data_IF_120197493581
#
_entry.id   IF_120197493581
#
_cell.length_a   1.000
_cell.length_b   1.000
_cell.length_c   1.000
_cell.angle_alpha   90.00
_cell.angle_beta   90.00
_cell.angle_gamma   90.00
#
_symmetry.space_group_name_H-M   'P 1'
#
loop_
_entity.id
_entity.type
_entity.pdbx_description
1 polymer ?
#
# COMPACT_ATOMS: atom_id res chain seq x y z
N UNK A 1 -0.60 12.16 34.92
CA UNK A 1 -1.06 11.80 33.53
C UNK A 1 -0.84 12.21 32.53
N UNK A 2 -0.19 10.76 31.66
CA UNK A 2 0.03 10.99 30.00
C UNK A 2 -0.51 11.56 29.11
N UNK A 3 -0.62 12.50 29.07
CA UNK A 3 -1.52 12.86 27.84
C UNK A 3 -1.43 11.42 26.76
N UNK A 4 -2.44 11.18 26.39
CA UNK A 4 -2.31 10.41 25.10
C UNK A 4 -1.97 11.18 24.08
N UNK A 5 -1.63 9.93 22.86
CA UNK A 5 -1.01 10.61 21.70
C UNK A 5 -2.78 10.66 21.02
N UNK A 6 -2.70 10.89 19.96
CA UNK A 6 -3.98 11.33 19.10
C UNK A 6 -3.38 11.18 17.88
N UNK A 7 -3.97 10.36 16.75
CA UNK A 7 -4.05 10.72 15.40
C UNK A 7 -4.45 10.76 14.62
N UNK A 8 -4.16 11.92 14.07
CA UNK A 8 -5.04 13.16 13.13
C UNK A 8 -5.18 12.72 11.51
N UNK A 9 -5.96 11.31 11.03
CA UNK A 9 -5.73 11.41 9.79
C UNK A 9 -5.37 12.53 8.90
N UNK A 10 -5.83 13.97 9.11
CA UNK A 10 -5.74 15.24 7.99
C UNK A 10 -4.05 15.46 8.62
N UNK A 11 -3.53 14.95 9.33
CA UNK A 11 -1.83 15.56 9.56
C UNK A 11 -1.26 15.09 8.54
N UNK A 12 -0.56 16.28 8.11
CA UNK A 12 0.13 16.39 7.04
C UNK A 12 1.75 15.20 7.26
N UNK A 13 1.18 13.87 6.95
CA UNK A 13 2.32 12.70 6.34
C UNK A 13 2.42 12.37 5.42
N UNK A 14 3.20 13.00 4.82
CA UNK A 14 3.17 12.29 3.24
C UNK A 14 3.58 11.24 3.25
N UNK A 15 3.15 10.49 1.94
CA UNK A 15 3.85 8.90 2.16
C UNK A 15 3.41 8.43 0.00
N UNK A 16 4.07 7.32 0.09
CA UNK A 16 3.49 7.00 -1.60
C UNK A 16 2.85 5.95 -1.20
N UNK A 17 1.59 5.71 -2.28
CA UNK A 17 0.76 4.77 -2.45
C UNK A 17 0.68 3.59 -3.68
N UNK A 18 -0.39 3.50 -4.21
CA UNK A 18 -0.15 3.23 -5.32
C UNK A 18 0.53 3.62 -6.70
N UNK A 19 1.06 2.83 -7.97
CA UNK A 19 1.72 3.24 -9.34
C UNK A 19 -0.15 3.58 -9.96
N UNK A 20 0.29 4.64 -10.30
CA UNK A 20 -0.66 5.61 -11.29
C UNK A 20 -0.24 5.23 -12.79
N UNK A 21 -1.94 4.75 -13.33
CA UNK A 21 -1.72 3.83 -14.31
C UNK A 21 -1.10 4.96 -15.74
N UNK A 22 -1.27 6.32 -15.47
CA UNK A 22 -1.32 7.19 -16.71
C UNK A 22 0.21 7.96 -16.83
N UNK A 23 1.40 7.61 -15.24
CA UNK A 23 2.50 7.88 -15.32
C UNK A 23 3.44 6.79 -14.93
N UNK A 24 3.00 5.74 -14.67
CA UNK A 24 4.01 4.52 -14.18
C UNK A 24 4.60 5.15 -12.94
N UNK A 25 4.15 5.85 -12.40
CA UNK A 25 5.05 6.44 -10.85
C UNK A 25 4.04 6.23 -9.89
N UNK A 26 4.41 6.10 -8.72
CA UNK A 26 3.44 6.06 -7.51
C UNK A 26 3.13 7.21 -6.75
N UNK A 27 1.92 7.23 -6.68
CA UNK A 27 1.13 8.78 -5.99
C UNK A 27 1.69 9.29 -5.14
N UNK A 28 1.69 10.20 -4.71
CA UNK A 28 2.09 10.53 -3.49
C UNK A 28 1.30 11.48 -2.70
N UNK A 29 0.48 11.53 -1.91
CA UNK A 29 -0.14 11.43 -0.43
C UNK A 29 0.09 12.16 0.39
N UNK A 30 -0.64 13.27 1.10
CA UNK A 30 -0.07 14.34 1.91
C UNK A 30 -0.22 13.78 3.13
N UNK A 31 -1.88 13.48 2.99
CA UNK A 31 -1.92 12.53 4.62
C UNK A 31 -2.50 11.06 4.44
N UNK A 32 -3.12 11.10 4.93
CA UNK A 32 -4.27 9.87 5.09
C UNK A 32 -5.43 10.11 4.57
N UNK A 33 -6.04 11.13 5.20
CA UNK A 33 -7.29 11.50 4.23
C UNK A 33 -7.21 12.06 2.93
N UNK A 34 -5.98 12.36 2.53
CA UNK A 34 -5.91 12.85 1.18
C UNK A 34 -5.46 11.39 0.46
N UNK A 35 -5.30 10.31 1.05
CA UNK A 35 -5.19 8.62 0.62
C UNK A 35 -7.00 7.93 0.44
N UNK A 36 -7.32 8.30 1.55
CA UNK A 36 -8.81 7.84 1.51
C UNK A 36 -10.11 8.73 0.56
N UNK A 37 -10.11 10.24 0.42
CA UNK A 37 -10.37 10.94 -0.28
C UNK A 37 -10.75 10.70 -1.92
N UNK A 38 -9.20 10.74 -2.34
CA UNK A 38 -9.02 10.69 -3.71
C UNK A 38 -8.65 9.51 -4.04
N UNK A 39 -8.67 8.00 -3.34
CA UNK A 39 -8.91 6.61 -3.46
C UNK A 39 -10.71 6.44 -3.67
N UNK A 40 -11.12 6.84 -3.04
CA UNK A 40 -12.67 6.55 -2.99
C UNK A 40 -13.30 6.88 -4.35
N UNK A 41 -12.75 8.22 -5.02
CA UNK A 41 -13.17 8.49 -6.81
C UNK A 41 -12.09 8.05 -7.98
N UNK A 42 -11.43 7.62 -7.27
CA UNK A 42 -10.16 6.90 -8.38
C UNK A 42 -11.39 5.85 -9.48
N UNK A 43 -10.94 6.26 -10.60
CA UNK A 43 -11.39 5.65 -11.62
C UNK A 43 -13.23 6.11 -12.07
N UNK A 44 -13.61 6.53 -10.96
CA UNK A 44 -15.04 7.16 -11.33
C UNK A 44 -15.11 8.90 -11.52
N UNK A 45 -14.04 9.59 -10.82
CA UNK A 45 -13.67 11.00 -11.26
C UNK A 45 -12.00 11.28 -11.24
N UNK A 46 -11.49 11.15 -12.17
CA UNK A 46 -10.18 11.11 -11.89
C UNK A 46 -9.49 12.88 -12.30
N UNK A 47 -10.32 13.51 -12.67
CA UNK A 47 -10.26 15.26 -12.43
C UNK A 47 -10.50 15.65 -11.08
N UNK A 48 -11.34 14.99 -10.50
CA UNK A 48 -11.71 15.62 -8.93
C UNK A 48 -10.79 14.79 -8.51
N UNK A 49 -10.58 13.73 -8.35
CA UNK A 49 -8.93 12.91 -7.69
C UNK A 49 -7.79 13.73 -7.80
N UNK A 50 -7.53 14.12 -8.81
CA UNK A 50 -6.31 15.26 -8.93
C UNK A 50 -5.88 16.26 -8.43
N UNK A 51 -7.95 16.99 -8.02
CA UNK A 51 -8.08 18.21 -7.69
C UNK A 51 -7.62 17.84 -5.74
N UNK A 52 -8.32 17.05 -5.60
CA UNK A 52 -7.70 16.66 -4.23
C UNK A 52 -6.56 16.16 -3.99
N UNK A 53 -5.86 15.60 -4.35
CA UNK A 53 -4.50 15.55 -4.43
C UNK A 53 -3.39 16.57 -4.11
N UNK A 54 -3.73 17.55 -5.12
CA UNK A 54 -2.90 19.01 -5.25
C UNK A 54 -3.31 20.00 -4.04
N UNK A 55 -4.56 19.43 -3.37
CA UNK A 55 -4.98 20.54 -2.46
C UNK A 55 -4.09 20.59 -0.84
N UNK A 56 -2.97 21.17 -1.22
CA UNK A 56 -2.02 21.01 0.19
C UNK A 56 -2.49 22.03 1.26
N UNK A 57 -3.29 22.90 1.45
CA UNK A 57 -4.16 23.82 2.61
C UNK A 57 -4.92 22.82 3.21
N UNK A 58 -4.59 22.37 4.55
CA UNK A 58 -5.20 21.92 4.65
C UNK A 58 -6.43 22.04 5.41
N UNK A 59 -7.44 23.05 5.35
CA UNK A 59 -8.10 24.01 6.01
C UNK A 59 -8.94 23.28 4.70
N UNK A 60 -9.07 24.18 3.88
CA UNK A 60 -9.46 23.59 2.28
C UNK A 60 -9.92 22.78 1.89
N UNK A 61 -8.83 21.42 2.66
CA UNK A 61 -9.17 20.17 1.58
C UNK A 61 -10.01 19.65 2.74
N UNK A 62 -9.93 19.85 4.22
CA UNK A 62 -10.81 19.57 5.24
C UNK A 62 -12.34 20.03 5.04
N UNK A 63 -12.34 21.32 4.73
CA UNK A 63 -13.73 22.14 3.93
C UNK A 63 -14.40 21.22 2.49
N UNK A 64 -13.71 21.09 1.39
CA UNK A 64 -13.85 20.37 0.22
C UNK A 64 -14.45 18.56 0.77
N UNK A 65 -13.68 18.02 1.86
CA UNK A 65 -14.11 16.55 1.64
C UNK A 65 -15.15 16.10 2.96
N UNK A 66 -14.87 16.84 3.89
CA UNK A 66 -15.61 16.90 5.34
C UNK A 66 -16.92 17.79 5.27
N UNK A 67 -16.69 18.87 5.20
CA UNK A 67 -18.07 20.40 5.06
C UNK A 67 -18.66 20.02 3.84
N UNK A 68 -18.17 19.92 2.70
CA UNK A 68 -19.34 20.14 1.67
C UNK A 68 -19.42 18.54 1.20
N UNK A 69 -20.36 17.64 1.13
CA UNK A 69 -20.48 16.32 1.36
C UNK A 69 -20.14 16.09 -0.89
N UNK A 70 -19.61 15.06 -0.89
CA UNK A 70 -18.92 14.74 -2.34
C UNK A 70 -19.81 14.43 -3.15
N UNK A 71 -20.02 15.07 -3.93
CA UNK A 71 -21.02 15.98 -5.13
C UNK A 71 -20.46 14.62 -6.76
N UNK A 72 -19.45 13.79 -6.70
CA UNK A 72 -19.29 12.80 -7.74
C UNK A 72 -19.67 11.43 -7.04
N UNK A 73 -19.97 10.64 -7.64
CA UNK A 73 -20.59 9.20 -6.80
C UNK A 73 -19.35 8.14 -6.61
N UNK A 74 -20.08 7.68 -5.41
CA UNK A 74 -19.01 6.79 -4.61
C UNK A 74 -18.26 5.53 -5.56
N UNK A 75 -17.32 4.82 -5.54
CA UNK A 75 -17.33 3.56 -5.59
C UNK A 75 -18.32 2.75 -5.82
N UNK A 76 -19.15 2.04 -6.11
CA UNK A 76 -20.09 0.61 -5.85
C UNK A 76 -19.96 -0.15 -4.30
N UNK A 77 -18.46 -0.36 -4.32
CA UNK A 77 -18.24 -1.38 -3.45
C UNK A 77 -17.48 -0.28 -1.79
N UNK A 78 -17.41 1.00 -2.02
CA UNK A 78 -16.75 2.19 -1.27
C UNK A 78 -17.19 1.44 0.65
N UNK A 79 -18.40 1.34 0.67
CA UNK A 79 -18.71 1.29 1.97
C UNK A 79 -17.96 -0.40 2.51
N UNK A 80 -17.72 -0.99 1.72
CA UNK A 80 -17.16 -2.85 1.98
C UNK A 80 -15.73 -2.47 1.96
N UNK A 81 -15.11 -1.00 1.34
CA UNK A 81 -13.77 -1.53 1.30
C UNK A 81 -13.18 -0.16 2.17
N UNK A 82 -13.59 0.46 3.05
CA UNK A 82 -13.76 1.74 3.68
C UNK A 82 -12.29 1.34 4.93
N UNK A 83 -12.69 0.66 5.83
CA UNK A 83 -11.85 0.71 6.71
C UNK A 83 -10.14 -0.62 6.29
N UNK A 84 -10.46 -1.74 5.03
CA UNK A 84 -9.69 -2.22 4.81
C UNK A 84 -8.74 -1.21 4.01
N UNK A 85 -9.07 -0.04 3.34
CA UNK A 85 -8.32 0.76 2.30
C UNK A 85 -7.75 1.82 3.65
N UNK A 86 -8.65 2.53 4.44
CA UNK A 86 -7.85 2.76 5.96
C UNK A 86 -6.22 2.37 6.63
N UNK A 87 -6.69 1.18 6.32
CA UNK A 87 -5.72 0.31 6.90
C UNK A 87 -4.53 0.13 6.15
N UNK A 88 -4.39 0.18 4.46
CA UNK A 88 -3.40 -0.01 3.49
C UNK A 88 -3.27 1.25 3.65
N UNK A 89 -3.67 2.38 3.75
CA UNK A 89 -3.20 3.73 4.11
C UNK A 89 -2.35 3.82 5.01
N UNK A 90 -2.83 3.72 6.51
CA UNK A 90 -1.86 3.50 7.79
C UNK A 90 -1.04 2.47 7.25
N UNK A 91 -0.57 1.29 6.92
CA UNK A 91 0.12 0.59 6.55
C UNK A 91 1.37 1.79 5.68
N UNK A 92 1.04 2.20 4.61
CA UNK A 92 1.64 2.66 3.39
C UNK A 92 2.37 3.85 4.59
N UNK A 93 1.78 4.52 5.07
CA UNK A 93 2.38 5.78 5.85
C UNK A 93 3.20 5.49 6.89
N UNK A 94 3.14 4.32 7.38
CA UNK A 94 3.87 4.19 8.37
C UNK A 94 5.11 3.39 8.15
N UNK A 95 5.03 3.02 7.24
CA UNK A 95 6.45 2.80 5.99
C UNK A 95 7.32 4.24 5.94
N UNK A 96 6.52 5.28 5.82
CA UNK A 96 7.15 6.39 5.64
C UNK A 96 7.37 7.18 6.89
N UNK A 97 6.95 7.19 8.04
CA UNK A 97 7.05 7.49 8.94
C UNK A 97 7.07 6.84 9.95
N UNK A 98 7.97 6.05 10.07
CA UNK A 98 8.38 5.42 11.08
C UNK A 98 8.40 5.58 12.28
N UNK A 99 9.04 6.90 12.60
CA UNK A 99 9.37 7.43 14.37
C UNK A 99 8.42 8.00 14.59
N UNK A 100 7.36 8.24 13.83
CA UNK A 100 5.66 9.07 14.11
C UNK A 100 5.24 7.39 14.28
N UNK A 101 5.01 6.95 14.22
CA UNK A 101 4.65 5.58 13.93
C UNK A 101 5.35 4.76 15.17
N UNK A 102 6.40 4.93 15.26
CA UNK A 102 6.69 4.61 16.33
C UNK A 102 6.10 4.68 17.79
N UNK A 103 5.96 6.11 18.09
CA UNK A 103 5.24 6.97 19.26
C UNK A 103 4.34 6.54 19.42
N UNK A 104 3.35 6.73 18.69
CA UNK A 104 1.96 6.05 18.59
C UNK A 104 1.81 4.56 19.09
N UNK A 105 2.60 4.24 18.59
CA UNK A 105 2.39 2.55 18.96
C UNK A 105 3.09 2.82 20.29
N UNK A 106 3.92 3.04 20.81
CA UNK A 106 4.57 3.22 22.08
C UNK A 106 3.27 3.62 23.16
N UNK A 107 2.24 3.92 22.92
CA UNK A 107 1.25 4.53 23.54
C UNK A 107 0.06 3.96 23.22
N UNK A 108 -0.20 2.85 22.30
CA UNK A 108 -1.26 2.41 21.62
C UNK A 108 -2.39 2.47 22.71
N UNK A 109 -2.12 1.50 24.25
CA UNK A 109 -3.76 1.79 25.03
C UNK A 109 -4.35 3.01 25.31
N UNK A 110 -3.74 4.16 25.24
CA UNK A 110 -4.14 5.57 25.28
C UNK A 110 -4.26 6.04 23.73
N UNK A 111 -4.64 5.60 22.60
CA UNK A 111 -4.28 6.66 21.56
C UNK A 111 -6.21 6.50 20.94
N UNK A 112 -6.01 7.68 20.38
CA UNK A 112 -7.37 8.22 20.39
C UNK A 112 -7.59 9.11 18.85
N UNK A 113 -8.51 8.73 17.82
CA UNK A 113 -8.47 9.17 16.56
C UNK A 113 -9.17 10.39 16.32
N UNK A 114 -8.32 11.50 16.21
CA UNK A 114 -9.22 13.29 15.92
C UNK A 114 -10.65 13.10 15.18
N UNK A 115 -11.26 13.55 15.51
CA UNK A 115 -12.65 13.68 14.85
C UNK A 115 -12.91 13.96 13.78
N UNK A 116 -13.55 12.99 12.93
CA UNK A 116 -13.50 13.17 11.55
C UNK A 116 -14.69 12.29 10.51
N UNK A 117 -15.47 12.67 9.35
CA UNK A 117 -16.26 12.04 8.94
C UNK A 117 -16.04 10.48 8.81
N UNK A 118 -14.91 9.55 9.06
CA UNK A 118 -14.66 8.54 8.70
C UNK A 118 -13.76 8.12 10.20
N UNK A 119 -14.11 8.63 11.60
CA UNK A 119 -13.01 8.56 12.42
C UNK A 119 -13.28 7.35 13.25
N UNK A 120 -14.39 6.45 13.75
CA UNK A 120 -14.81 5.21 13.90
C UNK A 120 -14.19 4.02 12.76
N UNK A 121 -14.17 4.63 11.50
CA UNK A 121 -13.20 3.19 10.92
C UNK A 121 -11.88 3.50 10.54
N UNK A 122 -11.59 4.63 11.11
CA UNK A 122 -10.16 5.27 11.40
C UNK A 122 -9.73 4.40 12.62
N UNK A 123 -10.33 4.05 13.55
CA UNK A 123 -10.18 3.76 14.72
C UNK A 123 -10.16 2.30 14.70
N UNK A 124 -11.07 1.55 13.90
CA UNK A 124 -10.91 0.35 13.61
C UNK A 124 -9.41 -0.38 12.96
N UNK A 125 -9.36 0.22 11.89
CA UNK A 125 -8.40 0.01 11.08
C UNK A 125 -6.75 0.65 11.63
N UNK A 126 -6.64 1.31 12.26
CA UNK A 126 -5.33 1.61 13.53
C UNK A 126 -5.40 0.59 14.72
N UNK A 127 -6.57 -0.03 15.38
CA UNK A 127 -6.63 -1.00 16.00
C UNK A 127 -6.08 -2.27 15.39
N UNK A 128 -6.71 -2.90 14.25
CA UNK A 128 -6.32 -3.97 13.09
C UNK A 128 -4.47 -3.77 12.78
N UNK A 129 -3.98 -2.49 12.75
CA UNK A 129 -2.91 -2.11 11.94
C UNK A 129 -1.77 -2.46 13.86
N UNK A 130 -2.32 -1.80 14.95
CA UNK A 130 -1.43 -1.64 16.55
C UNK A 130 -1.72 -3.37 16.45
N UNK A 131 -2.85 -4.30 16.60
CA UNK A 131 -2.81 -5.88 16.48
C UNK A 131 -1.94 -6.63 15.81
N UNK A 132 -1.68 -6.14 14.23
CA UNK A 132 -1.05 -6.83 13.30
C UNK A 132 0.43 -6.91 13.77
N UNK A 133 1.17 -5.31 14.12
CA UNK A 133 2.63 -4.84 14.54
C UNK A 133 2.98 -5.67 15.79
N UNK A 134 2.02 -6.03 16.94
CA UNK A 134 2.18 -7.02 18.22
C UNK A 134 2.32 -8.10 17.70
N UNK A 135 1.73 -9.09 16.87
CA UNK A 135 1.33 -10.04 16.23
C UNK A 135 2.12 -10.54 14.80
N UNK A 136 2.90 -10.03 14.50
CA UNK A 136 3.81 -10.23 12.51
C UNK A 136 3.01 -11.67 12.35
N UNK A 137 3.76 -12.83 13.04
CA UNK A 137 4.04 -13.66 12.29
C UNK A 137 2.96 -14.45 11.50
N UNK A 138 1.50 -13.85 11.66
CA UNK A 138 0.75 -14.61 11.23
C UNK A 138 0.41 -13.52 10.00
N UNK A 139 1.00 -12.28 9.21
CA UNK A 139 0.82 -11.63 8.13
C UNK A 139 1.47 -12.12 6.73
N UNK A 140 0.82 -11.89 6.09
CA UNK A 140 1.45 -12.32 4.45
C UNK A 140 1.76 -10.85 3.78
N UNK A 141 3.24 -11.36 3.92
CA UNK A 141 4.11 -10.16 3.11
C UNK A 141 4.76 -10.72 1.92
N UNK A 142 4.13 -9.82 1.15
CA UNK A 142 4.64 -11.42 -0.67
C UNK A 142 5.10 -10.13 -1.48
N UNK A 143 6.29 -10.60 -1.90
CA UNK A 143 6.91 -9.76 -2.75
C UNK A 143 6.84 -10.81 -3.90
N UNK A 144 6.41 -9.60 -5.24
CA UNK A 144 6.46 -10.31 -6.55
C UNK A 144 7.69 -9.72 -7.53
N UNK A 145 8.28 -10.90 -8.29
CA UNK A 145 9.56 -9.82 -9.14
C UNK A 145 9.35 -10.66 -10.41
N UNK A 146 9.68 -9.90 -11.63
CA UNK A 146 9.65 -10.66 -12.73
C UNK A 146 9.43 -9.30 -13.54
N UNK A 147 9.53 -9.68 -15.53
CA UNK A 147 9.38 -9.35 -16.49
C UNK A 147 7.98 -9.27 -16.99
N UNK A 148 6.70 -9.96 -16.37
CA UNK A 148 5.74 -9.95 -16.85
C UNK A 148 5.02 -8.96 -16.95
N UNK A 149 4.80 -8.10 -18.00
CA UNK A 149 3.36 -6.97 -17.85
C UNK A 149 1.95 -7.48 -18.49
N UNK A 150 1.33 -8.40 -17.70
CA UNK A 150 0.36 -9.07 -18.92
C UNK A 150 -0.18 -9.32 -17.73
N UNK A 151 -1.17 -7.88 -17.35
CA UNK A 151 -2.14 -7.45 -15.98
C UNK A 151 -3.15 -9.11 -16.05
N UNK A 152 -3.63 -9.02 -16.89
CA UNK A 152 -4.60 -10.04 -16.65
C UNK A 152 -4.34 -11.49 -16.50
N UNK A 153 -2.77 -11.71 -17.04
CA UNK A 153 -2.47 -12.88 -15.91
C UNK A 153 -1.90 -12.68 -14.42
N UNK A 154 -1.51 -11.49 -14.07
CA UNK A 154 -0.94 -11.05 -12.86
C UNK A 154 -2.28 -11.66 -11.88
N UNK A 155 -3.31 -10.60 -12.33
CA UNK A 155 -4.56 -10.46 -11.82
C UNK A 155 -5.15 -11.73 -11.59
N UNK A 156 -5.25 -12.74 -12.68
CA UNK A 156 -5.48 -14.25 -12.31
C UNK A 156 -4.55 -14.91 -11.38
N UNK A 157 -3.21 -15.14 -11.52
CA UNK A 157 -2.34 -15.38 -10.45
C UNK A 157 -2.43 -15.42 -8.65
N UNK A 158 -3.02 -13.49 -8.79
CA UNK A 158 -2.76 -13.00 -7.56
C UNK A 158 -4.46 -13.46 -6.67
N UNK A 159 -5.21 -13.48 -7.97
CA UNK A 159 -6.47 -13.92 -7.44
C UNK A 159 -6.36 -15.53 -6.80
N UNK A 160 -5.97 -16.28 -7.41
CA UNK A 160 -5.62 -17.82 -7.14
C UNK A 160 -4.88 -17.73 -5.55
N UNK A 161 -3.62 -16.90 -5.51
CA UNK A 161 -3.03 -17.06 -4.88
C UNK A 161 -3.70 -16.67 -3.19
N UNK A 162 -4.28 -15.38 -3.51
CA UNK A 162 -5.13 -15.11 -2.16
C UNK A 162 -6.30 -15.32 -2.29
N UNK A 163 -7.02 -16.61 -2.65
CA UNK A 163 -8.39 -16.47 -2.96
C UNK A 163 -8.39 -17.39 -1.02
N UNK A 164 -7.88 -17.70 -0.22
CA UNK A 164 -7.91 -18.35 0.78
C UNK A 164 -7.85 -17.18 1.86
N UNK A 165 -7.03 -16.52 1.75
CA UNK A 165 -6.09 -15.69 2.91
C UNK A 165 -5.02 -14.29 1.86
N UNK A 166 -5.70 -12.72 2.42
CA UNK A 166 -5.53 -11.72 1.50
C UNK A 166 -4.09 -11.71 2.40
N UNK A 167 -3.21 -11.14 1.34
CA UNK A 167 -2.03 -10.32 1.68
C UNK A 167 -2.19 -8.86 2.83
N UNK A 168 -1.26 -8.99 3.92
CA UNK A 168 -1.13 -7.38 4.27
C UNK A 168 -0.68 -6.89 3.70
N UNK A 169 0.63 -6.71 2.97
CA UNK A 169 1.14 -6.26 2.05
C UNK A 169 1.66 -6.37 0.43
N UNK A 170 1.73 -6.28 -0.81
CA UNK A 170 2.18 -6.43 -1.63
C UNK A 170 3.40 -5.74 -2.03
N UNK A 171 4.14 -6.32 -2.37
CA UNK A 171 6.06 -5.70 -2.69
C UNK A 171 6.19 -5.85 -4.26
N UNK A 172 6.67 -5.29 -4.96
CA UNK A 172 7.60 -5.42 -6.51
C UNK A 172 8.50 -3.85 -5.90
N UNK A 173 9.31 -4.14 -7.03
CA UNK A 173 10.69 -3.08 -7.25
C UNK A 173 10.66 -2.24 -8.86
N UNK A 174 10.65 -1.08 -7.92
CA UNK A 174 10.45 -0.17 -9.33
C UNK A 174 11.43 -0.61 -10.91
N UNK A 175 10.93 -0.06 -11.67
CA UNK A 175 10.67 -0.92 -13.39
C UNK A 175 10.71 -2.46 -13.49
N UNK A 176 10.27 -2.93 -12.77
CA UNK A 176 9.87 -4.21 -13.09
C UNK A 176 8.76 -4.76 -13.52
N UNK A 177 8.91 -5.46 -14.65
CA UNK A 177 7.62 -5.94 -15.68
C UNK A 177 6.45 -5.90 -14.65
N UNK A 178 5.94 -6.66 -13.58
CA UNK A 178 5.10 -6.99 -13.23
C UNK A 178 4.05 -5.73 -12.31
N UNK A 179 5.41 -4.96 -11.82
CA UNK A 179 4.97 -3.96 -10.43
C UNK A 179 3.67 -3.22 -10.93
N UNK A 180 3.44 -2.83 -12.01
CA UNK A 180 2.26 -2.21 -12.50
C UNK A 180 0.83 -3.31 -11.88
N UNK A 181 0.89 -4.20 -12.81
CA UNK A 181 -0.31 -5.22 -12.60
C UNK A 181 -0.64 -5.47 -10.92
N UNK A 182 0.50 -5.74 -10.27
CA UNK A 182 0.51 -6.16 -8.75
C UNK A 182 -0.26 -5.00 -7.92
N UNK A 183 0.38 -3.38 -7.91
CA UNK A 183 -0.43 -2.19 -8.30
C UNK A 183 -1.75 -2.29 -8.39
N UNK A 184 -2.47 -2.67 -9.31
CA UNK A 184 -3.46 -2.11 -9.81
C UNK A 184 -4.27 -2.96 -9.07
N UNK A 185 -3.96 -4.49 -8.72
CA UNK A 185 -4.36 -5.34 -8.09
C UNK A 185 -4.51 -5.28 -6.77
N UNK A 186 -3.43 -4.59 -5.81
CA UNK A 186 -3.53 -4.15 -4.73
C UNK A 186 -4.70 -3.25 -4.37
N UNK A 187 -4.59 -2.29 -5.50
CA UNK A 187 -5.58 -0.88 -5.33
C UNK A 187 -7.22 -1.47 -5.29
N UNK A 188 -7.16 -2.23 -5.79
CA UNK A 188 -8.67 -3.22 -6.49
C UNK A 188 -9.23 -4.08 -5.26
N UNK A 189 -8.22 -4.38 -4.41
CA UNK A 189 -8.26 -4.68 -3.11
C UNK A 189 -8.18 -4.25 -2.22
N UNK A 190 -7.93 -3.45 -2.06
CA UNK A 190 -7.35 -2.13 -0.61
C UNK A 190 -6.52 -2.84 -0.03
N UNK A 191 -5.29 -3.24 -0.28
CA UNK A 191 -4.39 -4.03 0.06
C UNK A 191 -3.08 -3.51 0.16
N UNK A 192 -2.40 -2.71 1.01
CA UNK A 192 -0.94 -2.01 1.05
C UNK A 192 -0.27 -2.63 0.29
N UNK A 193 0.78 -1.73 -0.36
CA UNK A 193 1.55 -1.83 -1.37
C UNK A 193 2.77 -1.32 -1.08
N UNK A 194 4.42 -1.47 -1.38
CA UNK A 194 5.28 -1.08 -1.47
C UNK A 194 6.06 -1.41 -2.55
N UNK A 195 6.56 -0.10 -2.91
CA UNK A 195 7.81 -0.41 -4.04
C UNK A 195 9.06 -0.11 -3.69
N UNK A 196 9.78 -0.85 -3.84
CA UNK A 196 11.17 -1.05 -4.04
C UNK A 196 11.90 0.16 -4.85
N UNK A 197 12.92 1.58 -4.34
CA UNK A 197 13.33 1.94 -5.75
C UNK A 197 14.26 0.92 -6.21
N UNK A 198 14.19 1.21 -7.58
CA UNK A 198 14.91 0.40 -8.59
C UNK A 198 16.35 1.11 -8.57
N UNK A 199 16.74 2.69 -7.63
CA UNK A 199 17.68 3.43 -7.18
C UNK A 199 18.55 2.93 -5.90
N UNK A 200 18.26 1.83 -5.38
CA UNK A 200 18.98 0.82 -4.40
C UNK A 200 19.71 0.11 -4.97
N UNK A 201 21.01 -0.42 -4.14
CA UNK A 201 21.95 -1.22 -4.50
C UNK A 201 21.00 -2.68 -4.93
N UNK A 202 21.44 -3.38 -5.26
CA UNK A 202 20.80 -4.77 -5.36
C UNK A 202 20.70 -5.92 -4.01
N UNK A 203 21.86 -5.37 -3.42
CA UNK A 203 22.22 -5.55 -1.49
C UNK A 203 20.95 -5.33 -0.92
N UNK A 204 20.37 -3.99 -1.28
CA UNK A 204 19.91 -3.29 -0.33
C UNK A 204 18.47 -3.34 -0.81
N UNK A 205 17.87 -3.81 -1.71
CA UNK A 205 16.83 -4.54 -2.36
C UNK A 205 16.42 -5.82 -1.52
N UNK A 206 17.58 -6.83 -1.73
CA UNK A 206 17.54 -8.24 -0.97
C UNK A 206 17.30 -8.27 -0.01
N UNK A 207 18.16 -7.40 0.63
CA UNK A 207 17.89 -7.15 2.42
C UNK A 207 16.33 -6.48 2.91
N UNK A 208 16.27 -6.18 2.38
CA UNK A 208 14.52 -5.28 2.16
C UNK A 208 13.67 -6.09 1.97
N UNK A 209 14.05 -6.82 1.06
CA UNK A 209 12.68 -7.98 0.31
C UNK A 209 12.96 -9.50 1.95
N UNK A 210 14.19 -9.53 2.50
CA UNK A 210 14.21 -10.64 3.33
C UNK A 210 13.87 -10.01 4.60
N UNK A 211 13.93 -8.66 5.03
CA UNK A 211 13.52 -8.30 6.20
C UNK A 211 11.78 -7.96 6.51
N UNK A 212 11.30 -7.89 4.98
CA UNK A 212 10.11 -7.98 5.28
C UNK A 212 9.26 -8.53 4.90
N UNK A 213 9.57 -9.57 3.83
CA UNK A 213 8.54 -10.53 3.34
C UNK A 213 8.71 -12.15 4.04
N UNK A 214 7.32 -12.20 3.59
CA UNK A 214 6.97 -13.67 4.53
C UNK A 214 7.42 -14.74 2.96
N UNK A 215 6.71 -14.37 2.06
CA UNK A 215 6.92 -14.98 0.68
C UNK A 215 7.65 -14.02 -0.66
N UNK A 216 8.02 -14.81 -1.51
CA UNK A 216 8.82 -14.44 -2.47
C UNK A 216 8.17 -14.98 -4.05
N UNK A 217 7.70 -14.66 -4.93
CA UNK A 217 7.19 -15.13 -5.78
C UNK A 217 7.77 -14.58 -7.31
N UNK A 218 8.46 -15.34 -8.11
CA UNK A 218 8.86 -15.02 -9.98
C UNK A 218 8.33 -15.06 -10.80
N UNK A 219 7.32 -14.11 -11.30
CA UNK A 219 6.46 -14.35 -12.64
C UNK A 219 7.89 -14.97 -13.78
N UNK A 220 7.79 -15.42 -14.35
CA UNK A 220 8.16 -16.37 -15.29
C UNK A 220 7.42 -16.12 -16.73
N UNK A 221 8.29 -15.34 -17.94
CA UNK A 221 7.53 -14.77 -18.92
C UNK A 221 7.55 -13.73 -19.69
N UNK A 222 9.18 -13.69 -19.80
CA UNK A 222 9.60 -12.06 -20.58
C UNK A 222 11.40 -12.48 -19.73
N UNK A 223 12.00 -11.55 -20.52
CA UNK A 223 13.29 -11.34 -19.91
C UNK A 223 13.01 -9.96 -18.68
N UNK A 224 13.80 -11.13 -17.56
CA UNK A 224 14.57 -10.02 -16.30
C UNK A 224 15.32 -8.96 -16.76
N UNK A 225 15.08 -8.17 -16.13
CA UNK A 225 15.84 -6.51 -15.75
C UNK A 225 17.49 -7.52 -15.44
N UNK A 226 18.37 -6.59 -15.42
CA UNK A 226 19.90 -7.30 -14.40
C UNK A 226 19.48 -6.87 -13.31
N UNK A 227 18.61 -5.90 -12.70
CA UNK A 227 18.48 -5.64 -11.28
C UNK A 227 17.61 -6.74 -10.96
N UNK A 228 16.83 -7.40 -11.46
CA UNK A 228 16.16 -8.41 -11.13
C UNK A 228 16.41 -9.26 -11.21
N UNK A 229 17.15 -9.85 -11.75
CA UNK A 229 17.86 -11.00 -11.84
C UNK A 229 19.28 -10.87 -10.95
N UNK A 230 20.02 -10.06 -10.51
CA UNK A 230 20.77 -9.41 -9.59
C UNK A 230 20.40 -9.63 -8.17
N UNK A 231 19.39 -9.10 -8.14
CA UNK A 231 18.26 -9.30 -6.79
C UNK A 231 18.29 -10.91 -6.46
N UNK A 232 17.64 -11.81 -7.31
CA UNK A 232 17.44 -12.97 -7.70
C UNK A 232 18.41 -13.65 -7.02
N UNK A 233 19.63 -13.56 -7.51
CA UNK A 233 20.56 -14.15 -7.57
C UNK A 233 21.08 -14.18 -5.87
N UNK A 234 20.98 -12.76 -5.23
CA UNK A 234 21.53 -12.62 -4.20
C UNK A 234 20.44 -12.77 -2.93
N UNK A 235 19.41 -12.99 -3.32
CA UNK A 235 17.80 -13.99 -2.62
C UNK A 235 18.34 -15.37 -2.36
N UNK A 236 18.67 -16.32 -3.53
CA UNK A 236 18.88 -17.31 -3.67
C UNK A 236 20.07 -17.64 -2.89
N UNK A 237 21.85 -16.56 -2.85
CA UNK A 237 22.72 -16.91 -2.37
C UNK A 237 22.46 -16.84 -0.93
N UNK A 238 21.52 -16.07 -0.26
CA UNK A 238 21.15 -15.69 1.00
C UNK A 238 20.21 -16.95 1.78
N UNK A 239 19.86 -18.13 1.25
CA UNK A 239 18.73 -19.21 1.19
C UNK A 239 17.35 -19.09 0.98
N UNK A 240 16.71 -17.81 0.06
CA UNK A 240 15.04 -17.53 0.29
C UNK A 240 15.14 -18.75 -0.80
N UNK A 241 13.38 -19.25 -0.30
CA UNK A 241 12.71 -19.59 -1.07
C UNK A 241 11.99 -18.78 -2.23
N UNK A 242 11.98 -18.72 -3.28
CA UNK A 242 11.84 -18.37 -4.43
C UNK A 242 10.02 -19.40 -5.08
N UNK A 243 9.45 -18.79 -4.91
CA UNK A 243 8.86 -19.77 -5.94
C UNK A 243 7.92 -19.13 -7.37
N UNK A 244 8.51 -20.13 -8.21
CA UNK A 244 8.00 -19.29 -9.78
C UNK A 244 7.34 -19.61 -9.93
N UNK A 245 6.37 -18.79 -10.82
CA UNK A 245 4.90 -18.51 -11.50
C UNK A 245 5.27 -18.75 -12.95
N UNK A 246 4.75 -19.78 -13.41
CA UNK A 246 5.04 -20.01 -14.44
C UNK A 246 3.79 -19.35 -15.78
N UNK A 247 3.97 -18.53 -17.19
CA UNK A 247 2.94 -18.06 -17.71
C UNK A 247 2.19 -19.62 -18.35
N UNK A 248 0.76 -19.61 -18.44
CA UNK A 248 0.21 -20.78 -18.87
C UNK A 248 0.81 -20.69 -20.72
N UNK A 249 1.35 -21.95 -21.23
CA UNK A 249 2.38 -21.51 -22.38
C UNK A 249 0.72 -22.45 -23.36
#
# INVERSE_FOLDING_TARGET
MSLGSTFDPFELMPFTGYIERSTGRQETYLSLAHFIHSERVAGVDEHYRRYLLQLDDTELFRLEVDGVGITSGDKPEWDGMKVRLLYAGIYMQALSNREHYGNLLATADNLSIANCSFSNDAAEAMGEFVGDVQSPQDKLKVVFLGATKDESFIESCLSVIFARRGAQCLLTVEDDGCSMGVSMYARKGAVSFALLSASLSEESIAENILRRSTHIFHFLGGEDSKLTMAVLERLRGAGAQITPIQTKQ
#
